data_IF_589291145636
#
_entry.id   IF_589291145636
#
_cell.length_a   1.000
_cell.length_b   1.000
_cell.length_c   1.000
_cell.angle_alpha   90.00
_cell.angle_beta   90.00
_cell.angle_gamma   90.00
#
_symmetry.space_group_name_H-M   'P 1'
#
loop_
_entity.id
_entity.type
_entity.pdbx_description
1 polymer ?
#
# COMPACT_ATOMS: atom_id res chain seq x y z
N UNK A 1 -5.76 -7.41 5.92
CA UNK A 1 -5.85 -6.12 5.34
C UNK A 1 -7.53 -6.38 5.01
N UNK A 2 -8.20 -5.48 5.33
CA UNK A 2 -9.75 -5.68 5.95
C UNK A 2 -9.87 -4.07 5.38
N UNK A 3 -11.25 -4.97 4.85
CA UNK A 3 -12.38 -3.22 3.95
C UNK A 3 -12.89 -2.88 4.99
N UNK A 4 -12.89 -1.56 5.45
CA UNK A 4 -13.83 -0.69 6.17
C UNK A 4 -15.02 0.08 5.46
N UNK A 5 -16.22 -0.61 5.44
CA UNK A 5 -17.14 -0.32 5.06
C UNK A 5 -18.17 -0.01 5.79
N UNK A 6 -19.27 1.30 5.40
CA UNK A 6 -20.23 1.69 6.20
C UNK A 6 -21.12 1.40 5.62
N UNK A 7 -22.33 0.35 6.36
CA UNK A 7 -23.60 0.24 5.67
C UNK A 7 -24.56 1.68 5.63
N UNK A 8 -25.21 1.65 4.56
CA UNK A 8 -26.23 2.82 4.07
C UNK A 8 -27.54 2.56 4.64
N UNK A 9 -27.87 3.47 5.46
CA UNK A 9 -29.49 3.51 5.76
C UNK A 9 -30.46 3.15 4.81
N UNK A 10 -31.18 2.09 4.76
CA UNK A 10 -32.47 2.09 4.22
C UNK A 10 -33.55 2.90 4.16
N UNK A 11 -34.93 3.18 3.29
CA UNK A 11 -35.66 4.50 3.14
C UNK A 11 -36.83 3.36 2.67
N UNK A 12 -37.65 3.51 3.77
CA UNK A 12 -39.18 2.85 3.82
C UNK A 12 -39.85 3.96 3.85
N UNK A 13 -41.40 3.68 2.70
CA UNK A 13 -42.25 4.76 2.74
C UNK A 13 -43.21 3.57 2.74
N UNK A 14 -44.09 4.33 4.33
CA UNK A 14 -45.23 3.65 4.25
C UNK A 14 -46.62 4.62 4.19
N UNK A 15 -47.50 4.00 3.39
CA UNK A 15 -48.97 4.72 2.62
C UNK A 15 -49.75 4.99 4.46
N UNK A 16 -50.50 5.98 3.89
CA UNK A 16 -51.85 5.97 5.16
C UNK A 16 -52.45 4.60 5.37
N UNK A 17 -52.17 3.85 4.94
CA UNK A 17 -53.03 2.19 4.95
C UNK A 17 -52.39 1.41 5.88
N UNK A 18 -50.97 1.94 5.98
CA UNK A 18 -49.95 1.12 7.28
C UNK A 18 -49.29 0.35 6.51
N UNK A 19 -49.34 0.43 4.80
CA UNK A 19 -48.65 -0.84 3.78
C UNK A 19 -47.21 0.11 3.42
N UNK A 20 -46.06 -0.64 3.34
CA UNK A 20 -44.73 -0.25 2.83
C UNK A 20 -45.15 -0.10 1.08
N UNK A 21 -44.97 1.62 0.62
CA UNK A 21 -45.37 1.79 -0.62
C UNK A 21 -43.79 2.26 -1.57
N UNK A 22 -43.10 2.00 -0.50
CA UNK A 22 -41.30 2.21 -1.56
C UNK A 22 -40.29 1.97 -0.27
N UNK A 23 -39.52 0.97 -1.03
CA UNK A 23 -38.16 0.46 -0.04
C UNK A 23 -37.26 1.09 -1.39
N UNK A 24 -36.59 1.63 -0.82
CA UNK A 24 -34.86 1.97 -1.44
C UNK A 24 -34.29 1.40 -0.54
N UNK A 25 -32.87 0.70 -0.92
CA UNK A 25 -31.70 0.22 -0.08
C UNK A 25 -30.63 1.09 0.21
N UNK A 26 -29.82 1.63 0.94
CA UNK A 26 -28.85 2.47 1.16
C UNK A 26 -27.96 1.96 0.48
N UNK A 27 -27.04 2.84 -0.18
CA UNK A 27 -25.84 3.02 -0.38
C UNK A 27 -24.43 2.76 0.34
N UNK A 28 -24.08 1.53 0.46
CA UNK A 28 -22.92 1.44 1.60
C UNK A 28 -21.54 2.26 0.84
N UNK A 29 -21.16 2.63 2.33
CA UNK A 29 -20.08 3.93 2.10
C UNK A 29 -18.20 3.05 2.14
N UNK A 30 -17.83 3.02 1.31
CA UNK A 30 -16.39 2.35 1.19
C UNK A 30 -15.39 3.49 2.17
N UNK A 31 -15.19 3.02 2.97
CA UNK A 31 -14.00 4.28 4.13
C UNK A 31 -12.33 3.57 4.04
N UNK A 32 -12.60 2.39 3.33
CA UNK A 32 -10.86 2.22 2.83
C UNK A 32 -10.22 0.81 3.50
N UNK A 33 -9.32 0.63 3.21
CA UNK A 33 -8.71 -0.77 3.97
C UNK A 33 -7.64 -0.51 5.52
N UNK A 34 -7.71 -1.57 6.23
CA UNK A 34 -7.25 -1.22 7.34
C UNK A 34 -6.06 -2.38 6.77
N UNK A 35 -4.80 -1.76 6.97
CA UNK A 35 -3.53 -2.83 6.62
C UNK A 35 -2.89 -3.23 8.03
N UNK A 36 -2.42 -4.33 7.63
CA UNK A 36 -1.24 -5.43 8.44
C UNK A 36 -0.46 -5.93 7.51
N UNK A 37 1.21 -5.49 8.36
CA UNK A 37 2.07 -5.67 7.19
C UNK A 37 3.05 -6.38 8.55
N UNK A 38 3.64 -7.85 8.34
CA UNK A 38 4.43 -7.92 9.00
C UNK A 38 6.26 -8.27 8.28
N UNK A 39 6.88 -7.43 9.15
CA UNK A 39 8.43 -7.16 8.34
C UNK A 39 9.41 -8.28 9.35
N UNK A 40 10.66 -8.75 8.70
CA UNK A 40 11.63 -9.43 8.92
C UNK A 40 12.92 -9.28 9.53
N UNK A 41 12.48 -7.67 9.25
CA UNK A 41 13.48 -7.11 9.51
C UNK A 41 13.37 -5.58 10.08
N UNK A 42 14.47 -4.59 11.02
CA UNK A 42 13.21 -3.53 11.98
C UNK A 42 14.62 -2.42 11.06
N UNK A 43 14.52 -1.43 10.04
CA UNK A 43 15.13 -0.30 10.07
C UNK A 43 14.29 0.91 10.57
N UNK A 44 15.12 1.42 11.48
CA UNK A 44 14.76 2.75 11.67
C UNK A 44 14.21 3.91 11.10
N UNK A 45 14.35 3.65 9.73
CA UNK A 45 14.40 4.73 8.41
C UNK A 45 12.91 4.05 8.14
N UNK A 46 12.74 3.24 7.91
CA UNK A 46 11.23 2.36 7.96
C UNK A 46 9.95 2.63 8.62
N UNK A 47 10.85 2.34 10.03
CA UNK A 47 9.78 3.00 10.83
C UNK A 47 9.33 4.83 10.61
N UNK A 48 10.75 5.07 10.74
CA UNK A 48 10.41 6.51 10.65
C UNK A 48 9.54 7.24 9.25
N UNK A 49 9.41 6.46 8.04
CA UNK A 49 8.54 6.83 6.87
C UNK A 49 7.05 6.46 7.15
N UNK A 50 7.01 5.43 7.58
CA UNK A 50 5.66 4.84 8.27
C UNK A 50 4.94 5.37 9.09
N UNK A 51 5.75 5.61 10.54
CA UNK A 51 4.67 6.15 11.42
C UNK A 51 5.24 7.43 11.82
N UNK A 52 5.80 7.98 11.41
CA UNK A 52 6.89 9.40 11.25
C UNK A 52 7.03 9.82 12.76
N UNK A 53 7.46 8.59 13.38
CA UNK A 53 8.61 8.84 14.51
C UNK A 53 9.62 9.02 14.59
N UNK A 54 10.02 9.46 15.83
CA UNK A 54 11.67 9.93 15.33
C UNK A 54 12.91 9.59 15.44
N UNK A 55 13.79 9.40 14.27
CA UNK A 55 15.07 8.11 14.35
C UNK A 55 16.01 9.12 15.36
N UNK A 56 16.51 7.77 15.94
CA UNK A 56 17.53 8.13 17.03
C UNK A 56 19.01 7.99 15.90
N UNK A 57 19.99 8.57 16.04
CA UNK A 57 21.41 9.02 15.76
C UNK A 57 23.05 8.72 16.43
N UNK A 58 23.26 7.52 15.65
CA UNK A 58 24.95 7.58 15.80
C UNK A 58 25.55 8.53 15.96
N UNK A 59 26.84 8.53 16.50
CA UNK A 59 27.71 9.88 16.51
C UNK A 59 28.85 10.33 15.31
N UNK A 60 28.28 9.15 14.14
CA UNK A 60 29.00 9.05 12.91
C UNK A 60 27.29 9.86 11.99
N UNK A 61 26.18 9.79 12.57
CA UNK A 61 25.01 10.80 12.01
C UNK A 61 24.50 9.58 11.26
N UNK A 62 24.70 8.38 11.29
CA UNK A 62 24.03 6.98 10.81
C UNK A 62 22.43 6.71 11.70
N UNK A 63 21.33 5.95 11.12
CA UNK A 63 20.10 5.68 11.93
C UNK A 63 20.75 4.38 12.77
N UNK A 64 20.57 4.90 13.97
CA UNK A 64 20.50 3.47 15.29
C UNK A 64 19.66 2.97 15.66
N UNK A 65 18.39 3.88 16.23
CA UNK A 65 17.44 3.18 16.44
C UNK A 65 16.39 4.17 16.24
N UNK A 66 14.92 4.19 16.84
CA UNK A 66 14.08 5.23 17.06
C UNK A 66 12.62 5.04 18.29
N UNK A 67 12.56 6.02 18.44
CA UNK A 67 11.61 6.48 19.37
C UNK A 67 10.09 5.90 19.26
N UNK A 68 9.65 5.70 20.06
CA UNK A 68 8.21 4.75 19.65
C UNK A 68 7.45 5.76 20.55
N UNK A 69 6.67 6.87 19.98
CA UNK A 69 5.40 7.96 20.35
C UNK A 69 4.25 7.91 20.04
N UNK A 70 3.71 9.12 20.36
CA UNK A 70 2.04 9.03 20.09
C UNK A 70 1.92 8.81 18.54
N UNK A 71 1.20 8.31 18.50
CA UNK A 71 0.69 8.26 16.82
C UNK A 71 0.64 9.26 16.22
N UNK A 72 1.36 9.89 15.31
CA UNK A 72 1.36 10.97 14.40
C UNK A 72 0.12 10.43 13.19
N UNK A 73 -1.04 11.72 13.67
CA UNK A 73 -2.07 11.79 12.71
C UNK A 73 -2.11 12.84 10.95
N UNK A 74 -0.31 13.14 10.91
CA UNK A 74 0.20 13.91 10.46
C UNK A 74 1.22 13.29 9.17
N UNK A 75 1.17 12.18 9.54
CA UNK A 75 1.99 11.18 9.15
C UNK A 75 1.69 10.59 7.84
N UNK A 76 1.98 10.17 6.58
CA UNK A 76 1.32 9.14 5.73
C UNK A 76 2.60 8.60 4.91
N UNK A 77 2.57 7.47 4.24
CA UNK A 77 3.48 6.63 3.36
C UNK A 77 2.52 6.01 2.24
N UNK A 78 3.68 5.95 1.04
CA UNK A 78 2.77 5.09 0.36
C UNK A 78 3.69 3.88 -0.27
N UNK A 79 3.08 3.35 -0.26
CA UNK A 79 3.89 1.33 -0.29
C UNK A 79 3.85 0.55 -1.44
N UNK A 80 4.57 0.47 -2.35
CA UNK A 80 4.81 -0.65 -3.56
C UNK A 80 4.96 -2.21 -3.40
N UNK A 81 4.59 -3.45 -3.16
CA UNK A 81 5.18 -4.15 -3.22
C UNK A 81 4.90 -5.24 -4.76
N UNK A 82 5.78 -6.16 -4.62
CA UNK A 82 5.87 -7.30 -6.03
C UNK A 82 5.85 -8.51 -5.17
N UNK A 83 4.91 -9.47 -5.73
CA UNK A 83 5.01 -10.60 -5.24
C UNK A 83 5.31 -11.90 -6.19
N UNK A 84 6.06 -11.82 -6.26
CA UNK A 84 6.46 -13.20 -7.29
C UNK A 84 5.40 -14.47 -7.44
N UNK A 85 4.67 -14.34 -8.43
CA UNK A 85 3.77 -15.32 -8.80
C UNK A 85 4.47 -17.00 -9.00
N UNK A 86 4.14 -17.70 -8.13
CA UNK A 86 4.41 -19.18 -8.38
C UNK A 86 3.55 -20.26 -9.33
N UNK A 87 3.69 -20.08 -10.17
CA UNK A 87 2.96 -21.44 -10.96
C UNK A 87 3.67 -21.98 -11.48
N UNK A 88 2.95 -23.20 -11.86
CA UNK A 88 3.68 -24.28 -12.73
C UNK A 88 2.57 -23.95 -14.15
N UNK A 89 2.16 -23.20 -14.12
CA UNK A 89 1.10 -23.31 -15.42
C UNK A 89 1.66 -22.10 -16.50
N UNK A 90 2.92 -21.37 -16.31
CA UNK A 90 2.89 -20.87 -17.53
C UNK A 90 3.73 -20.87 -18.93
N UNK A 91 3.24 -22.39 -18.95
CA UNK A 91 3.41 -23.12 -20.32
C UNK A 91 1.76 -22.93 -21.08
N UNK A 92 2.20 -21.58 -21.87
CA UNK A 92 1.60 -21.41 -22.42
C UNK A 92 2.31 -19.96 -23.32
N UNK A 93 2.82 -20.79 -24.65
CA UNK A 93 3.59 -19.66 -25.81
C UNK A 93 4.43 -18.46 -25.33
N UNK A 94 5.77 -18.93 -25.73
CA UNK A 94 6.82 -18.30 -27.03
C UNK A 94 7.21 -16.50 -26.66
N UNK A 95 7.38 -16.38 -25.44
CA UNK A 95 8.10 -14.87 -24.89
C UNK A 95 8.99 -15.63 -24.25
N UNK A 96 10.55 -15.43 -24.35
CA UNK A 96 11.50 -15.80 -23.22
C UNK A 96 10.72 -15.24 -21.45
N UNK A 97 11.17 -16.11 -20.94
CA UNK A 97 10.88 -16.29 -19.77
C UNK A 97 11.35 -15.20 -18.47
N UNK A 98 10.80 -13.93 -18.83
CA UNK A 98 10.81 -12.47 -17.46
C UNK A 98 10.17 -13.47 -16.72
N UNK A 99 9.99 -13.38 -15.37
CA UNK A 99 9.15 -13.30 -13.91
C UNK A 99 7.95 -12.84 -14.19
N UNK A 100 6.69 -13.31 -13.49
CA UNK A 100 5.83 -12.58 -13.34
C UNK A 100 5.61 -12.44 -12.10
N UNK A 101 5.13 -11.22 -11.76
CA UNK A 101 4.76 -10.20 -10.55
C UNK A 101 3.15 -10.03 -10.04
N UNK A 102 2.93 -10.16 -9.11
CA UNK A 102 1.67 -9.37 -8.49
C UNK A 102 2.25 -7.93 -8.23
N UNK A 103 2.30 -6.89 -8.58
CA UNK A 103 2.09 -5.67 -8.59
C UNK A 103 1.08 -5.40 -7.53
N UNK A 104 1.37 -4.40 -6.37
CA UNK A 104 0.82 -3.38 -5.11
C UNK A 104 0.96 -2.25 -4.97
N UNK A 105 0.05 -1.35 -5.29
CA UNK A 105 0.15 0.31 -4.54
C UNK A 105 -0.91 0.54 -3.48
N UNK A 106 0.08 0.88 -2.93
CA UNK A 106 -1.25 1.56 -1.67
C UNK A 106 -0.35 3.17 -1.48
N UNK A 107 -1.58 4.06 -2.38
CA UNK A 107 -0.96 5.25 -2.62
C UNK A 107 -0.99 6.15 -1.10
N UNK A 108 -1.18 5.95 -0.62
CA UNK A 108 -1.96 6.83 1.17
C UNK A 108 -2.46 5.84 1.67
N UNK A 109 -1.49 5.71 2.93
CA UNK A 109 -1.80 4.88 3.92
C UNK A 109 -0.98 5.75 4.95
N UNK A 110 -1.98 6.06 6.08
CA UNK A 110 -2.26 6.66 6.76
C UNK A 110 -2.31 6.42 9.04
N UNK A 111 -1.74 6.67 9.70
CA UNK A 111 -1.64 6.42 11.20
C UNK A 111 -1.42 5.06 11.17
N UNK A 112 0.43 5.19 10.89
CA UNK A 112 0.93 4.17 10.43
C UNK A 112 1.41 3.84 11.98
N UNK A 113 1.40 2.99 12.93
CA UNK A 113 2.10 2.48 13.96
C UNK A 113 2.64 1.09 14.31
N UNK A 114 3.49 0.81 15.37
CA UNK A 114 3.84 -0.23 15.10
C UNK A 114 3.21 -1.28 16.33
N UNK A 115 3.08 -2.70 15.68
CA UNK A 115 1.94 -3.34 16.93
C UNK A 115 3.03 -4.01 17.67
N UNK A 116 2.62 -5.75 18.01
CA UNK A 116 3.85 -6.19 18.68
C UNK A 116 5.26 -6.72 17.97
N UNK A 117 6.28 -6.45 18.93
CA UNK A 117 7.98 -6.19 18.96
C UNK A 117 7.82 -7.87 19.20
N UNK A 118 8.28 -8.62 18.67
CA UNK A 118 9.00 -10.06 19.02
C UNK A 118 10.10 -10.13 19.14
N UNK A 119 10.74 -9.76 20.21
CA UNK A 119 12.10 -10.03 20.15
C UNK A 119 12.60 -11.52 20.22
N UNK A 120 13.30 -12.36 19.28
CA UNK A 120 13.24 -13.83 19.04
C UNK A 120 14.61 -13.86 19.51
N UNK A 121 15.50 -15.30 19.65
CA UNK A 121 16.67 -15.62 19.49
C UNK A 121 17.36 -15.66 18.57
N UNK A 122 16.35 -15.58 16.97
CA UNK A 122 17.03 -16.20 15.72
C UNK A 122 16.59 -14.75 14.97
N UNK A 123 15.23 -13.89 15.15
CA UNK A 123 14.88 -12.80 14.04
C UNK A 123 14.40 -11.79 15.03
N UNK A 124 13.89 -10.65 14.37
CA UNK A 124 13.21 -9.81 15.46
C UNK A 124 11.98 -9.02 13.91
N UNK A 125 10.95 -9.86 14.74
CA UNK A 125 9.49 -9.57 13.81
C UNK A 125 8.63 -8.04 14.39
N UNK A 126 8.39 -7.24 13.18
CA UNK A 126 7.67 -6.34 13.20
C UNK A 126 6.04 -5.71 12.57
N UNK A 127 5.34 -6.09 13.18
CA UNK A 127 4.43 -5.39 12.93
C UNK A 127 3.73 -3.89 12.54
N UNK A 128 3.54 -4.25 11.39
CA UNK A 128 2.84 -2.37 11.25
C UNK A 128 1.36 -2.30 10.84
N UNK A 129 0.82 -1.65 11.46
CA UNK A 129 -0.53 -1.12 10.75
C UNK A 129 -0.98 0.12 10.59
N UNK A 130 -2.03 0.20 9.71
CA UNK A 130 -2.54 1.57 9.49
C UNK A 130 -3.57 1.65 8.44
N UNK A 131 -4.01 2.61 7.98
CA UNK A 131 -5.19 2.56 7.31
C UNK A 131 -4.86 3.66 5.30
N UNK A 132 -5.69 3.21 4.73
CA UNK A 132 -5.25 3.89 3.60
C UNK A 132 -6.65 4.71 2.90
N UNK A 133 -6.00 5.65 2.68
CA UNK A 133 -6.64 7.04 2.42
C UNK A 133 -6.74 6.68 0.63
N UNK A 134 -7.92 7.28 -0.13
CA UNK A 134 -8.52 7.90 -1.22
C UNK A 134 -7.56 9.16 -1.56
N UNK A 135 -7.27 9.40 -2.72
CA UNK A 135 -6.58 10.87 -3.64
C UNK A 135 -5.52 10.56 -3.14
N UNK A 136 -4.54 9.67 -3.00
CA UNK A 136 -3.05 10.17 -3.16
C UNK A 136 -2.33 10.95 -3.92
N UNK A 137 -1.36 11.61 -3.52
CA UNK A 137 -0.53 12.31 -4.39
C UNK A 137 0.66 11.56 -5.55
N UNK A 138 0.37 9.84 -5.40
CA UNK A 138 1.76 9.39 -6.00
C UNK A 138 2.39 9.48 -7.35
N UNK A 139 0.72 9.74 -8.26
CA UNK A 139 0.95 10.35 -9.58
C UNK A 139 0.94 8.70 -10.29
N UNK A 140 2.15 8.80 -10.89
CA UNK A 140 2.65 7.94 -11.86
C UNK A 140 3.56 6.66 -11.13
N UNK A 141 4.08 7.23 -10.03
CA UNK A 141 5.20 6.78 -9.33
C UNK A 141 6.85 6.61 -9.96
N UNK A 142 7.71 6.62 -9.13
CA UNK A 142 9.06 6.56 -9.91
C UNK A 142 9.62 5.36 -10.33
N UNK A 143 9.36 4.14 -9.80
CA UNK A 143 9.68 3.23 -10.54
C UNK A 143 8.63 2.39 -11.74
N UNK A 144 10.04 1.50 -12.38
CA UNK A 144 9.19 0.91 -13.79
C UNK A 144 8.61 -0.10 -13.15
N UNK A 145 7.35 0.07 -13.46
CA UNK A 145 6.23 -1.08 -12.56
C UNK A 145 5.57 -1.84 -13.72
N UNK A 146 5.15 -1.81 -14.70
CA UNK A 146 5.05 -2.47 -15.91
C UNK A 146 5.23 -1.97 -17.31
N UNK A 147 4.86 -2.66 -18.50
CA UNK A 147 5.40 -2.41 -19.98
C UNK A 147 4.42 -1.23 -20.65
N UNK A 148 5.62 -0.18 -21.14
CA UNK A 148 4.40 0.72 -21.88
C UNK A 148 4.15 1.06 -23.39
N UNK A 149 5.23 -0.04 -23.90
CA UNK A 149 4.69 -0.48 -25.22
C UNK A 149 4.69 -1.71 -25.56
N UNK A 150 4.26 -1.56 -26.60
CA UNK A 150 3.91 -3.13 -27.75
C UNK A 150 5.38 -4.26 -27.77
N UNK A 151 6.19 -3.69 -27.89
CA UNK A 151 7.85 -3.90 -27.43
C UNK A 151 8.51 -4.55 -25.80
N UNK A 152 7.59 -4.64 -25.04
CA UNK A 152 7.68 -4.66 -23.57
C UNK A 152 8.31 -3.70 -22.58
N UNK A 153 8.96 -2.79 -23.18
CA UNK A 153 10.09 -1.60 -22.50
C UNK A 153 9.00 -0.96 -21.13
N UNK A 154 9.86 -1.73 -20.30
CA UNK A 154 9.77 -1.78 -18.62
C UNK A 154 9.32 0.33 -18.32
N UNK A 155 8.83 0.80 -17.78
CA UNK A 155 7.97 2.14 -17.36
C UNK A 155 7.31 2.43 -16.09
N UNK A 156 6.90 3.59 -15.46
CA UNK A 156 6.44 4.05 -14.83
C UNK A 156 4.40 3.76 -15.23
N UNK A 157 3.53 4.00 -14.15
CA UNK A 157 2.06 3.62 -14.10
C UNK A 157 1.79 4.90 -15.49
N UNK A 158 1.22 4.20 -16.74
CA UNK A 158 0.56 5.06 -17.74
C UNK A 158 -0.58 6.14 -17.14
N UNK A 159 -1.26 6.27 -15.97
CA UNK A 159 -2.44 6.97 -15.45
C UNK A 159 -1.42 6.66 -14.39
N UNK A 160 -2.10 7.37 -13.33
CA UNK A 160 -2.32 7.53 -11.81
C UNK A 160 -3.57 6.96 -11.30
N UNK A 161 -3.81 6.82 -9.77
CA UNK A 161 -4.57 6.06 -9.60
C UNK A 161 -5.95 7.37 -9.81
N UNK A 162 -7.16 6.66 -9.45
CA UNK A 162 -8.10 7.54 -9.43
C UNK A 162 -8.75 8.11 -8.05
N UNK A 163 -9.42 9.25 -7.95
CA UNK A 163 -9.03 10.47 -6.50
C UNK A 163 -9.89 9.10 -5.38
N UNK A 164 -10.81 8.36 -5.78
CA UNK A 164 -11.29 7.70 -5.06
C UNK A 164 -10.97 6.31 -4.56
N UNK A 165 -9.96 6.08 -5.22
CA UNK A 165 -8.96 4.24 -5.19
C UNK A 165 -7.86 4.32 -4.03
N UNK A 166 -8.09 3.20 -3.46
CA UNK A 166 -7.28 2.81 -2.37
C UNK A 166 -6.13 2.48 -2.45
N UNK A 167 -6.40 0.94 -3.75
CA UNK A 167 -4.97 0.23 -4.24
C UNK A 167 -4.98 0.05 -5.49
N UNK A 168 -4.08 0.05 -6.10
CA UNK A 168 -4.11 -0.85 -7.47
C UNK A 168 -3.15 -2.15 -7.14
N UNK A 169 -3.77 -2.96 -7.83
CA UNK A 169 -2.98 -4.58 -8.21
C UNK A 169 -3.31 -4.92 -9.77
N UNK A 170 -1.98 -5.39 -10.11
CA UNK A 170 -2.44 -6.08 -11.82
C UNK A 170 -1.20 -7.35 -11.70
N UNK A 171 -1.18 -7.77 -12.54
CA UNK A 171 0.60 -8.26 -13.22
C UNK A 171 1.30 -7.87 -14.07
N UNK A 172 2.63 -7.77 -13.87
CA UNK A 172 3.53 -7.50 -14.40
C UNK A 172 4.62 -8.39 -14.67
N UNK A 173 5.15 -8.04 -16.07
CA UNK A 173 6.69 -8.60 -16.44
C UNK A 173 7.96 -8.04 -15.90
N UNK A 174 7.82 -6.93 -15.37
CA UNK A 174 8.81 -6.00 -14.73
C UNK A 174 9.19 -6.01 -13.54
N UNK A 175 10.40 -6.56 -13.38
CA UNK A 175 10.44 -6.86 -12.03
C UNK A 175 10.78 -5.85 -10.74
N UNK A 176 10.90 -6.74 -9.50
CA UNK A 176 11.04 -5.25 -8.75
C UNK A 176 12.35 -4.59 -8.71
N UNK A 177 12.50 -3.31 -7.92
CA UNK A 177 13.80 -2.38 -7.60
C UNK A 177 15.01 -3.81 -7.51
N UNK A 178 16.06 -3.25 -7.09
CA UNK A 178 16.95 -4.03 -6.53
C UNK A 178 16.94 -3.38 -5.18
N UNK A 179 16.94 -4.53 -4.33
CA UNK A 179 16.91 -3.75 -3.00
C UNK A 179 18.37 -2.68 -3.10
N UNK A 180 17.81 -1.49 -1.72
CA UNK A 180 18.96 -0.75 -1.02
C UNK A 180 19.18 -0.66 0.09
N UNK A 181 20.05 -0.40 0.58
CA UNK A 181 19.77 -0.66 2.16
C UNK A 181 19.92 0.82 2.95
N UNK A 182 19.56 1.77 2.67
CA UNK A 182 19.45 3.19 2.94
C UNK A 182 18.69 3.80 2.42
N UNK A 183 17.99 5.24 2.51
CA UNK A 183 17.47 6.21 2.47
C UNK A 183 17.62 6.55 0.96
N UNK A 184 16.57 6.11 -0.04
CA UNK A 184 17.03 6.74 -1.53
C UNK A 184 16.30 7.85 -1.71
N UNK A 185 16.54 8.97 -1.82
CA UNK A 185 15.25 9.98 -2.21
C UNK A 185 14.79 9.27 -3.46
N UNK A 186 13.34 9.50 -3.32
CA UNK A 186 12.60 9.77 -4.59
C UNK A 186 12.45 10.97 -5.02
N UNK A 187 13.30 10.88 -6.38
CA UNK A 187 13.24 12.00 -6.89
C UNK A 187 12.22 12.41 -7.69
N UNK A 188 11.26 13.48 -6.81
CA UNK A 188 9.79 13.53 -8.11
C UNK A 188 10.35 14.24 -9.29
N UNK A 189 10.08 13.22 -10.46
CA UNK A 189 10.22 13.78 -11.58
C UNK A 189 9.24 15.18 -11.66
N UNK A 190 9.93 16.33 -12.32
CA UNK A 190 9.26 17.78 -12.51
C UNK A 190 8.29 17.16 -13.79
N UNK A 191 7.18 16.77 -13.08
CA UNK A 191 5.88 16.57 -14.11
C UNK A 191 5.18 18.39 -14.09
#
# INVERSE_FOLDING_TARGET
MNANVEDGEDVAYTAANGRQCGFKRGCPTFNGYDIELNFFSVSPEFVEITTGNPVVYGFDGEPIGYDDCSIQCNSAFAMELWAEVLSADVCDADAGGDGAWIYFLMQWVTNGQLGDLEIGNEAVSLVLSGATRAGGGWGTGPYDVMPVDAAGTPGQLLTPLGSNCHRRTFVTSVAPPEPVCAYTPVLCGTS
#
